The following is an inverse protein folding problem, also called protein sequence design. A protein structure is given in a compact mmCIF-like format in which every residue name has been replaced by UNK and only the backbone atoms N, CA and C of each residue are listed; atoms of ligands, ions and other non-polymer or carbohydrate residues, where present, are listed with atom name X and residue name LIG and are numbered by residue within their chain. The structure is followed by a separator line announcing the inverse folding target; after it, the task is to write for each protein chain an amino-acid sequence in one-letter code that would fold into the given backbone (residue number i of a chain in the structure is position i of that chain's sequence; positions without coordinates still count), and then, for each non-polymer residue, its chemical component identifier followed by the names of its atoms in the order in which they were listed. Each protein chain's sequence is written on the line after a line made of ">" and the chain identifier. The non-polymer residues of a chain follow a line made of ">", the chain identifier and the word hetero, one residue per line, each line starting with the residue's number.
data_IF_245356622057
#
_entry.id   IF_245356622057
#
_cell.length_a   1.000
_cell.length_b   1.000
_cell.length_c   1.000
_cell.angle_alpha   90.00
_cell.angle_beta   90.00
_cell.angle_gamma   90.00
#
_symmetry.space_group_name_H-M   'P 1'
#
loop_
_entity.id
_entity.type
_entity.pdbx_description
1 polymer ?
#
# COMPACT_ATOMS: atom_id res chain seq x y z
N UNK A 1 -7.40 -10.27 -37.42
CA UNK A 1 -8.65 -9.43 -37.60
C UNK A 1 -9.61 -10.07 -36.40
N UNK A 2 -10.06 -8.76 -35.57
CA UNK A 2 -11.44 -8.51 -35.18
C UNK A 2 -11.53 -7.29 -33.97
N UNK A 3 -12.32 -6.39 -34.23
CA UNK A 3 -12.12 -5.04 -33.60
C UNK A 3 -13.26 -5.17 -32.78
N UNK A 4 -13.02 -5.03 -31.54
CA UNK A 4 -14.36 -4.99 -30.68
C UNK A 4 -14.43 -3.43 -30.51
N UNK A 5 -15.59 -2.90 -30.60
CA UNK A 5 -15.16 -1.23 -30.39
C UNK A 5 -16.82 -1.40 -29.35
N UNK A 6 -16.15 -1.06 -28.18
CA UNK A 6 -17.63 -0.69 -27.20
C UNK A 6 -17.22 0.62 -26.76
N UNK A 7 -18.69 1.74 -27.48
CA UNK A 7 -18.91 2.63 -27.24
C UNK A 7 -20.19 2.33 -25.98
N UNK A 8 -19.85 2.97 -24.86
CA UNK A 8 -20.68 3.89 -23.94
C UNK A 8 -21.71 4.95 -24.63
N UNK A 9 -22.42 5.18 -24.73
CA UNK A 9 -23.87 5.65 -25.12
C UNK A 9 -24.38 6.29 -24.02
N UNK A 10 -23.51 7.51 -23.26
CA UNK A 10 -24.30 8.74 -22.75
C UNK A 10 -25.47 9.53 -23.51
N UNK A 11 -26.90 9.12 -23.13
CA UNK A 11 -28.13 9.68 -24.00
C UNK A 11 -28.42 10.80 -23.08
N UNK A 12 -28.01 11.83 -24.05
CA UNK A 12 -28.87 13.39 -23.21
C UNK A 12 -30.35 13.36 -23.35
N UNK A 13 -31.00 14.04 -22.82
CA UNK A 13 -32.58 14.19 -23.04
C UNK A 13 -32.76 15.92 -23.32
N UNK A 14 -32.65 16.01 -24.77
CA UNK A 14 -32.67 17.20 -25.28
C UNK A 14 -34.53 17.76 -24.52
N UNK A 15 -34.62 18.60 -23.94
CA UNK A 15 -35.79 19.13 -24.00
C UNK A 15 -35.85 20.05 -24.70
N UNK A 16 -36.98 20.47 -25.76
CA UNK A 16 -37.42 21.25 -26.48
C UNK A 16 -37.94 22.25 -26.01
N UNK A 17 -37.41 23.47 -26.24
CA UNK A 17 -38.08 24.96 -25.47
C UNK A 17 -38.15 25.87 -26.62
N UNK A 18 -39.09 26.23 -27.10
CA UNK A 18 -39.94 27.12 -28.40
C UNK A 18 -39.44 28.32 -28.50
N UNK A 19 -38.55 28.87 -29.83
CA UNK A 19 -38.42 29.93 -30.18
C UNK A 19 -39.32 30.90 -30.32
N UNK A 20 -39.22 31.88 -29.19
CA UNK A 20 -40.09 33.54 -29.80
C UNK A 20 -38.93 34.18 -30.12
N UNK A 21 -39.53 34.60 -31.14
CA UNK A 21 -38.43 35.61 -32.07
C UNK A 21 -38.43 37.02 -31.31
N UNK A 22 -37.34 37.14 -30.95
CA UNK A 22 -36.83 38.76 -30.71
C UNK A 22 -36.15 39.31 -31.86
N UNK A 23 -36.28 40.16 -32.96
CA UNK A 23 -35.43 41.14 -33.86
C UNK A 23 -35.02 41.66 -32.83
N UNK A 24 -33.65 41.81 -33.05
CA UNK A 24 -33.06 43.42 -32.37
C UNK A 24 -31.15 43.20 -32.53
N UNK A 25 -30.35 43.26 -33.42
CA UNK A 25 -29.16 43.40 -34.16
C UNK A 25 -28.22 44.02 -33.00
N UNK A 26 -27.36 43.34 -32.63
CA UNK A 26 -25.89 43.81 -32.18
C UNK A 26 -25.78 41.87 -31.76
N UNK A 27 -25.13 40.99 -32.36
CA UNK A 27 -24.62 39.97 -31.83
C UNK A 27 -22.48 40.47 -32.29
N UNK A 28 -22.52 40.46 -31.12
CA UNK A 28 -20.87 40.86 -31.16
C UNK A 28 -20.19 39.40 -32.06
N UNK A 29 -19.48 39.91 -33.36
CA UNK A 29 -18.69 38.45 -34.17
C UNK A 29 -18.21 38.06 -32.95
N UNK A 30 -18.06 36.69 -33.15
CA UNK A 30 -17.38 35.55 -32.56
C UNK A 30 -15.73 35.76 -32.69
N UNK A 31 -15.31 35.88 -32.01
CA UNK A 31 -13.34 35.85 -32.25
C UNK A 31 -13.28 34.24 -33.19
N UNK A 32 -13.57 33.92 -32.50
CA UNK A 32 -13.61 32.61 -33.05
C UNK A 32 -14.78 31.54 -33.33
N UNK A 33 -15.12 31.47 -34.71
CA UNK A 33 -16.32 30.98 -35.24
C UNK A 33 -15.91 29.17 -35.51
N UNK A 34 -15.21 28.73 -35.07
CA UNK A 34 -15.29 27.22 -35.34
C UNK A 34 -15.11 26.89 -33.13
N UNK A 35 -15.39 27.66 -32.50
CA UNK A 35 -15.10 27.13 -30.96
C UNK A 35 -16.35 27.04 -31.07
N UNK A 36 -17.08 25.82 -30.33
CA UNK A 36 -18.35 25.64 -29.63
C UNK A 36 -17.99 25.85 -28.15
N UNK A 37 -19.13 26.39 -27.65
CA UNK A 37 -19.26 27.23 -25.91
C UNK A 37 -18.80 25.87 -25.00
N UNK A 38 -19.32 24.79 -25.40
CA UNK A 38 -19.06 23.67 -24.32
C UNK A 38 -17.17 23.29 -24.50
N UNK A 39 -16.76 23.77 -25.82
CA UNK A 39 -14.89 23.41 -25.92
C UNK A 39 -14.70 24.08 -25.07
N UNK A 40 -14.83 25.96 -25.04
CA UNK A 40 -14.79 26.99 -24.40
C UNK A 40 -14.84 26.98 -22.59
N UNK A 41 -15.92 26.19 -22.18
CA UNK A 41 -15.93 26.51 -21.17
C UNK A 41 -15.34 24.73 -20.55
N UNK A 42 -15.32 23.45 -21.17
CA UNK A 42 -13.78 22.90 -20.94
C UNK A 42 -12.80 23.05 -20.97
N UNK A 43 -11.76 23.97 -21.53
CA UNK A 43 -10.52 24.63 -21.51
C UNK A 43 -10.94 25.47 -20.25
N UNK A 44 -11.49 26.73 -20.10
CA UNK A 44 -11.47 27.60 -19.02
C UNK A 44 -11.45 26.66 -17.36
N UNK A 45 -12.04 25.70 -17.48
CA UNK A 45 -12.25 24.74 -16.38
C UNK A 45 -10.68 23.93 -15.96
N UNK A 46 -10.49 23.62 -17.13
CA UNK A 46 -9.14 23.22 -17.42
C UNK A 46 -7.96 24.04 -17.05
N UNK A 47 -8.04 25.03 -17.47
CA UNK A 47 -6.86 26.14 -17.25
C UNK A 47 -6.78 26.66 -16.08
N UNK A 48 -7.94 26.82 -15.32
CA UNK A 48 -8.23 26.91 -13.87
C UNK A 48 -7.64 26.13 -12.56
N UNK A 49 -8.10 24.97 -13.36
CA UNK A 49 -7.00 23.72 -12.74
C UNK A 49 -5.92 23.20 -12.63
N UNK A 50 -5.04 23.87 -14.00
CA UNK A 50 -3.67 23.82 -14.11
C UNK A 50 -2.79 25.07 -13.36
N UNK A 51 -3.57 25.92 -13.18
CA UNK A 51 -3.12 27.27 -13.00
C UNK A 51 -2.69 27.28 -11.46
N UNK A 52 -1.00 27.97 -11.18
CA UNK A 52 -0.90 27.85 -9.97
C UNK A 52 -1.22 28.99 -8.96
N UNK A 53 -2.30 30.04 -9.53
CA UNK A 53 -2.80 30.95 -8.76
C UNK A 53 -3.92 31.33 -9.03
N UNK A 54 -4.37 32.60 -8.87
CA UNK A 54 -5.80 33.17 -9.68
C UNK A 54 -4.89 33.66 -11.07
N UNK A 55 -5.92 34.07 -12.15
CA UNK A 55 -5.89 33.81 -13.13
C UNK A 55 -6.76 35.06 -13.56
N UNK A 56 -5.87 36.65 -14.30
CA UNK A 56 -6.73 37.73 -14.30
C UNK A 56 -7.79 37.32 -15.26
N UNK A 57 -8.89 38.37 -15.48
CA UNK A 57 -9.66 38.49 -16.87
C UNK A 57 -8.76 38.36 -17.94
N UNK A 58 -8.08 39.17 -18.36
CA UNK A 58 -7.38 39.75 -19.44
C UNK A 58 -6.36 37.94 -19.68
N UNK A 59 -5.91 37.22 -18.64
CA UNK A 59 -5.31 36.41 -19.28
C UNK A 59 -5.89 34.72 -19.85
N UNK A 60 -7.36 34.85 -19.15
CA UNK A 60 -8.23 34.01 -19.36
C UNK A 60 -9.02 34.42 -21.06
N UNK A 61 -8.72 35.77 -20.97
CA UNK A 61 -9.58 36.18 -22.36
C UNK A 61 -8.20 35.94 -23.55
N UNK A 62 -6.96 36.21 -23.52
CA UNK A 62 -6.48 35.84 -24.33
C UNK A 62 -5.92 34.11 -24.37
N UNK A 63 -5.67 33.34 -23.38
CA UNK A 63 -5.95 32.20 -23.82
C UNK A 63 -6.61 31.19 -24.11
N UNK A 64 -8.29 31.96 -24.11
CA UNK A 64 -9.19 31.14 -24.63
C UNK A 64 -9.56 32.13 -26.24
N UNK A 65 -9.78 32.94 -26.21
CA UNK A 65 -9.48 34.48 -27.39
C UNK A 65 -11.29 33.89 -27.13
N UNK A 66 -11.28 34.77 -26.72
CA UNK A 66 -12.75 35.35 -26.14
C UNK A 66 -13.15 36.68 -25.42
N UNK A 67 -14.44 36.94 -25.56
CA UNK A 67 -14.61 38.56 -24.63
C UNK A 67 -14.38 38.33 -23.14
N UNK A 68 -14.30 39.23 -22.07
CA UNK A 68 -14.70 39.50 -21.15
C UNK A 68 -16.10 38.97 -20.78
N UNK A 69 -17.17 38.89 -21.37
CA UNK A 69 -18.52 38.79 -20.99
C UNK A 69 -18.80 37.60 -21.14
N UNK A 70 -17.75 37.00 -22.30
CA UNK A 70 -17.97 35.65 -22.77
C UNK A 70 -17.09 34.80 -21.32
N UNK A 71 -16.39 34.84 -20.41
CA UNK A 71 -15.80 34.82 -19.24
C UNK A 71 -16.46 34.70 -18.08
N UNK A 72 -17.80 35.84 -18.07
CA UNK A 72 -18.22 35.73 -17.06
C UNK A 72 -19.70 34.91 -17.04
N UNK A 73 -19.89 34.66 -18.50
CA UNK A 73 -20.94 33.73 -18.80
C UNK A 73 -20.41 32.35 -18.32
N UNK A 74 -19.57 31.68 -19.09
CA UNK A 74 -18.53 30.80 -18.70
C UNK A 74 -18.46 30.43 -17.20
N UNK A 75 -18.00 31.16 -16.14
CA UNK A 75 -17.87 31.06 -14.91
C UNK A 75 -19.41 30.92 -14.29
N UNK A 76 -20.08 31.54 -14.92
CA UNK A 76 -21.29 31.23 -13.85
C UNK A 76 -22.12 29.66 -14.35
N UNK A 77 -21.85 29.49 -15.54
CA UNK A 77 -22.01 28.57 -16.28
C UNK A 77 -21.63 26.98 -15.69
N UNK A 78 -20.31 27.05 -14.92
CA UNK A 78 -19.30 26.20 -14.05
C UNK A 78 -19.76 26.21 -13.02
N UNK A 79 -20.22 27.80 -12.11
CA UNK A 79 -20.39 27.34 -10.90
C UNK A 79 -21.75 26.76 -11.26
N UNK A 80 -22.77 26.88 -11.56
CA UNK A 80 -24.34 26.38 -11.79
C UNK A 80 -24.08 25.02 -11.70
N UNK A 81 -22.94 24.09 -12.30
CA UNK A 81 -23.27 22.98 -12.50
C UNK A 81 -22.36 22.47 -10.99
N UNK A 82 -21.12 23.08 -10.79
CA UNK A 82 -20.11 22.52 -10.06
C UNK A 82 -20.40 23.53 -8.40
N UNK A 83 -21.05 23.53 -7.94
CA UNK A 83 -21.44 23.76 -6.54
C UNK A 83 -20.38 25.50 -6.20
N UNK A 84 -20.26 26.03 -7.20
CA UNK A 84 -19.70 27.46 -7.12
C UNK A 84 -18.54 27.17 -6.59
N UNK A 85 -17.82 26.48 -7.61
CA UNK A 85 -16.49 26.30 -7.28
C UNK A 85 -14.77 26.84 -7.46
N UNK A 86 -15.64 28.21 -8.62
CA UNK A 86 -14.99 29.14 -9.02
C UNK A 86 -15.11 30.10 -8.18
N UNK A 87 -13.64 31.17 -7.65
CA UNK A 87 -14.19 31.69 -7.06
C UNK A 87 -13.77 33.44 -7.64
N UNK A 88 -14.58 34.39 -7.22
CA UNK A 88 -13.50 35.72 -8.05
C UNK A 88 -13.02 36.61 -6.88
N UNK A 89 -11.62 37.02 -7.52
CA UNK A 89 -11.08 37.95 -5.95
C UNK A 89 -11.16 39.19 -6.87
N UNK A 90 -11.16 40.53 -6.45
CA UNK A 90 -11.57 41.79 -7.08
C UNK A 90 -10.36 42.66 -6.53
N UNK A 91 -9.67 43.10 -7.43
CA UNK A 91 -8.82 43.70 -6.64
C UNK A 91 -8.33 45.29 -7.39
N UNK A 92 -8.93 46.22 -7.13
CA UNK A 92 -9.29 47.30 -8.18
C UNK A 92 -9.89 47.32 -8.84
N UNK A 93 -9.66 47.52 -10.34
CA UNK A 93 -10.49 47.27 -11.34
C UNK A 93 -10.09 46.27 -11.98
N UNK A 94 -8.94 44.84 -11.21
CA UNK A 94 -9.12 43.87 -11.56
C UNK A 94 -9.48 42.69 -11.36
N UNK A 95 -10.28 41.81 -12.07
CA UNK A 95 -10.72 40.47 -11.52
C UNK A 95 -9.83 39.23 -12.03
N UNK A 96 -9.62 38.58 -11.08
CA UNK A 96 -9.13 37.29 -10.85
C UNK A 96 -10.04 36.14 -10.95
N UNK A 97 -9.65 34.91 -11.32
CA UNK A 97 -10.41 34.16 -11.19
C UNK A 97 -9.74 33.07 -10.63
N UNK A 98 -10.18 31.81 -9.28
CA UNK A 98 -9.55 30.48 -9.06
C UNK A 98 -10.33 29.72 -8.68
N UNK A 99 -10.09 28.16 -8.72
CA UNK A 99 -10.69 26.89 -8.12
C UNK A 99 -10.58 26.72 -6.47
N UNK A 100 -11.44 27.22 -5.79
CA UNK A 100 -10.78 27.29 -4.30
C UNK A 100 -10.88 25.56 -4.18
N UNK A 101 -11.80 24.33 -3.87
CA UNK A 101 -12.12 24.05 -3.62
C UNK A 101 -10.94 22.15 -4.18
N UNK A 102 -10.28 23.13 -4.86
CA UNK A 102 -9.07 21.79 -5.40
C UNK A 102 -7.61 22.47 -4.76
N UNK A 103 -7.61 23.66 -3.68
CA UNK A 103 -6.82 23.94 -2.50
C UNK A 103 -6.94 22.96 -1.68
N UNK A 104 -8.21 22.94 -1.06
CA UNK A 104 -8.07 22.44 -0.19
C UNK A 104 -8.71 20.68 0.26
N UNK A 105 -9.23 19.95 -0.74
CA UNK A 105 -9.48 18.62 -0.66
C UNK A 105 -8.59 17.58 -1.46
N UNK A 106 -8.17 17.42 -2.21
CA UNK A 106 -7.18 16.52 -3.44
C UNK A 106 -5.79 17.71 -3.08
N UNK A 107 -5.48 18.27 -2.86
CA UNK A 107 -4.22 18.90 -2.72
C UNK A 107 -3.35 18.38 -0.83
N UNK A 108 -4.47 18.83 -0.16
CA UNK A 108 -4.02 18.40 1.43
C UNK A 108 -3.83 16.86 1.52
N UNK A 109 -4.24 16.14 0.71
CA UNK A 109 -4.04 14.46 0.76
C UNK A 109 -3.26 13.78 -0.01
N UNK A 110 -2.72 14.79 -1.37
CA UNK A 110 -1.83 14.36 -2.59
C UNK A 110 -0.43 15.66 -2.40
N UNK A 111 0.22 16.06 -1.45
CA UNK A 111 1.16 16.88 -1.58
C UNK A 111 2.13 15.89 -2.52
N UNK A 112 3.44 16.93 -2.60
CA UNK A 112 4.56 16.00 -3.17
C UNK A 112 5.07 15.43 -2.01
N UNK A 113 5.12 15.48 -0.86
CA UNK A 113 5.82 14.62 0.00
C UNK A 113 5.24 13.52 0.52
N UNK A 114 3.98 13.80 0.62
CA UNK A 114 2.91 12.53 0.64
C UNK A 114 2.92 11.67 -0.91
N UNK A 115 3.72 12.03 -1.90
CA UNK A 115 3.88 11.21 -3.16
C UNK A 115 4.73 10.39 -2.99
N UNK A 116 6.40 11.30 -2.38
CA UNK A 116 7.36 10.57 -2.50
C UNK A 116 7.05 9.68 -1.00
N UNK A 117 6.79 10.12 -0.01
CA UNK A 117 6.37 9.02 1.05
C UNK A 117 6.14 7.51 0.56
N UNK A 118 4.97 7.78 -0.53
CA UNK A 118 4.26 6.41 -1.41
C UNK A 118 5.26 5.54 -2.09
N UNK A 119 5.63 6.83 -2.86
CA UNK A 119 7.21 6.28 -3.38
C UNK A 119 7.75 5.31 -3.01
N UNK A 120 8.80 5.71 -1.64
CA UNK A 120 9.08 5.04 -0.74
C UNK A 120 8.85 4.02 -0.10
N UNK A 121 7.47 3.89 -0.09
CA UNK A 121 6.73 2.85 0.43
C UNK A 121 6.96 1.30 -0.60
N UNK A 122 6.30 1.86 -1.56
CA UNK A 122 6.93 1.03 -2.75
C UNK A 122 7.93 0.83 -3.06
N UNK A 123 8.75 1.28 -2.64
CA UNK A 123 10.22 0.67 -2.81
C UNK A 123 10.55 -0.24 -1.94
N UNK A 124 10.43 -0.26 -0.71
CA UNK A 124 10.36 -1.02 0.14
C UNK A 124 9.67 -2.24 0.13
N UNK A 125 8.42 -2.14 -0.43
CA UNK A 125 7.48 -3.43 -0.33
C UNK A 125 7.35 -4.12 -1.90
N UNK A 126 8.82 -3.52 -3.00
CA UNK A 126 8.78 -3.90 -4.19
C UNK A 126 8.88 -5.69 -4.48
N UNK A 127 9.63 -6.12 -3.35
CA UNK A 127 9.73 -7.32 -3.59
C UNK A 127 8.67 -8.40 -2.89
N UNK A 128 7.38 -7.76 -2.53
CA UNK A 128 6.30 -8.38 -2.20
C UNK A 128 5.12 -8.16 -2.99
N UNK A 129 4.97 -6.66 -3.93
CA UNK A 129 3.67 -6.62 -5.02
C UNK A 129 4.08 -7.07 -5.79
N UNK A 130 2.45 -7.58 -6.14
CA UNK A 130 2.75 -8.32 -7.86
C UNK A 130 2.84 -7.53 -8.91
N UNK A 131 3.16 -7.83 -9.76
CA UNK A 131 3.09 -7.10 -11.28
C UNK A 131 2.29 -6.42 -11.56
N UNK A 132 0.92 -6.66 -11.16
CA UNK A 132 -0.16 -5.94 -11.45
C UNK A 132 -0.28 -4.83 -10.17
N UNK A 133 -0.26 -4.81 -9.01
CA UNK A 133 -0.10 -4.03 -8.30
C UNK A 133 1.04 -2.85 -8.08
N UNK A 134 2.20 -3.55 -8.86
CA UNK A 134 3.00 -2.40 -9.13
C UNK A 134 2.68 -1.49 -10.77
N UNK A 135 2.02 -1.85 -11.40
CA UNK A 135 1.57 -1.17 -12.42
C UNK A 135 0.38 -0.47 -12.12
N UNK A 136 -0.58 -0.77 -11.43
CA UNK A 136 -1.57 0.11 -10.66
C UNK A 136 -1.18 1.27 -9.61
N UNK A 137 -0.23 0.84 -9.12
CA UNK A 137 0.48 1.97 -8.08
C UNK A 137 1.16 2.98 -8.98
N UNK A 138 1.91 2.86 -10.13
CA UNK A 138 2.52 3.41 -10.69
C UNK A 138 1.73 4.38 -11.55
N UNK A 139 0.62 3.80 -12.23
CA UNK A 139 0.11 4.69 -12.91
C UNK A 139 -0.94 5.85 -12.10
N UNK A 140 -1.32 5.46 -10.90
CA UNK A 140 -1.52 6.10 -9.95
C UNK A 140 -0.82 7.60 -9.82
N UNK A 141 0.41 6.67 -9.24
CA UNK A 141 1.25 7.72 -8.73
C UNK A 141 1.50 9.18 -10.15
N UNK A 142 1.46 8.23 -11.53
CA UNK A 142 2.03 9.16 -12.46
C UNK A 142 0.62 9.99 -12.59
N UNK A 143 -0.69 9.61 -12.75
CA UNK A 143 -1.67 10.28 -12.62
C UNK A 143 -1.75 11.95 -11.61
N UNK A 144 -1.51 11.24 -10.20
CA UNK A 144 -1.18 12.00 -9.10
C UNK A 144 -0.49 13.31 -9.65
N UNK A 145 0.89 13.36 -10.13
CA UNK A 145 1.77 13.96 -10.86
C UNK A 145 1.29 14.85 -11.71
N UNK A 146 0.66 14.03 -12.63
CA UNK A 146 0.21 14.59 -14.00
C UNK A 146 -0.82 16.15 -13.27
N UNK A 147 -1.50 16.38 -12.26
CA UNK A 147 -2.45 17.24 -11.31
C UNK A 147 -1.65 18.01 -10.57
N UNK A 148 -0.08 17.79 -10.28
CA UNK A 148 0.73 18.71 -9.83
C UNK A 148 1.05 19.72 -10.83
N UNK A 149 1.31 21.00 -9.86
CA UNK A 149 1.76 22.28 -10.07
C UNK A 149 3.47 22.28 -11.43
N UNK A 150 3.54 22.81 -12.13
CA UNK A 150 4.50 22.29 -13.25
C UNK A 150 6.12 22.94 -12.08
N UNK A 151 5.98 23.87 -11.08
CA UNK A 151 6.68 23.94 -9.81
C UNK A 151 7.06 22.67 -9.11
N UNK A 152 6.60 22.29 -8.80
CA UNK A 152 6.34 21.10 -8.02
C UNK A 152 6.85 19.68 -8.85
N UNK A 153 7.18 20.02 -10.15
CA UNK A 153 7.20 18.28 -10.60
C UNK A 153 9.11 18.44 -10.85
N UNK A 154 9.60 17.51 -10.52
CA UNK A 154 10.47 17.31 -11.06
C UNK A 154 11.63 17.21 -10.47
N UNK A 155 11.77 17.77 -8.65
CA UNK A 155 12.63 18.04 -7.89
C UNK A 155 12.83 17.17 -6.56
N UNK A 156 11.67 16.89 -6.53
CA UNK A 156 11.58 16.12 -4.83
C UNK A 156 11.14 14.62 -4.79
N UNK A 157 10.68 14.13 -6.23
CA UNK A 157 10.25 12.52 -6.21
C UNK A 157 11.72 11.83 -6.31
N UNK A 158 12.69 12.49 -6.72
CA UNK A 158 14.37 11.90 -7.59
C UNK A 158 15.22 11.38 -6.26
N UNK A 159 14.74 12.27 -5.63
CA UNK A 159 15.92 12.23 -4.14
C UNK A 159 16.01 11.24 -2.95
N UNK A 160 14.95 10.44 -2.69
CA UNK A 160 14.31 9.46 -1.68
C UNK A 160 14.52 7.94 -2.44
N UNK A 161 15.69 7.43 -2.94
CA UNK A 161 15.50 6.18 -3.22
C UNK A 161 15.70 5.38 -2.25
N UNK A 162 15.34 4.60 -1.24
CA UNK A 162 15.02 3.38 -0.45
C UNK A 162 15.60 2.13 -1.40
N UNK A 163 17.30 1.82 -1.35
CA UNK A 163 17.14 0.74 -1.51
C UNK A 163 17.34 -0.54 -0.64
N UNK A 164 16.87 -1.42 -0.80
CA UNK A 164 16.44 -2.27 -0.22
C UNK A 164 17.49 -3.30 0.06
N UNK A 165 18.55 -3.91 0.73
CA UNK A 165 19.54 -4.97 0.61
C UNK A 165 19.20 -5.90 1.11
N UNK A 166 18.98 -6.93 0.40
CA UNK A 166 18.39 -8.57 1.13
C UNK A 166 19.83 -9.30 0.96
N UNK A 167 19.99 -10.54 2.15
CA UNK A 167 21.18 -10.98 2.11
C UNK A 167 20.66 -12.76 0.94
N UNK A 168 19.12 -12.66 0.74
CA UNK A 168 18.37 -13.51 -0.46
C UNK A 168 17.47 -13.02 -0.47
N UNK A 169 16.33 -13.48 -1.30
CA UNK A 169 14.92 -12.80 -1.87
C UNK A 169 14.28 -14.05 -2.32
N UNK A 170 13.18 -14.08 -2.46
CA UNK A 170 12.10 -15.01 -3.21
C UNK A 170 11.16 -14.03 -4.21
N UNK A 171 11.66 -14.24 -5.45
CA UNK A 171 10.83 -13.93 -6.47
C UNK A 171 9.04 -14.45 -6.26
N UNK A 172 8.18 -13.36 -6.11
CA UNK A 172 6.86 -13.46 -6.35
C UNK A 172 6.62 -13.36 -7.39
N UNK A 173 7.06 -12.59 -8.78
CA UNK A 173 6.53 -12.76 -9.97
C UNK A 173 5.81 -13.85 -10.95
N UNK A 174 5.93 -14.95 -10.47
CA UNK A 174 5.17 -16.13 -10.59
C UNK A 174 4.31 -16.26 -9.61
N UNK A 175 4.05 -16.00 -8.68
CA UNK A 175 2.75 -16.04 -8.20
C UNK A 175 1.48 -14.84 -7.67
N UNK A 176 1.61 -13.99 -8.81
CA UNK A 176 0.93 -12.89 -8.64
C UNK A 176 -0.72 -13.00 -9.04
N UNK A 177 -0.97 -14.87 -9.69
CA UNK A 177 -2.34 -15.34 -9.16
C UNK A 177 -2.14 -15.81 -7.65
N UNK A 178 -1.67 -16.51 -7.26
CA UNK A 178 -2.16 -16.83 -6.05
C UNK A 178 -2.38 -15.59 -5.01
N UNK A 179 -1.37 -14.94 -4.85
CA UNK A 179 -1.61 -13.73 -4.47
C UNK A 179 -2.78 -12.93 -4.76
N UNK A 180 -3.18 -12.42 -5.71
CA UNK A 180 -4.42 -12.06 -5.92
C UNK A 180 -5.68 -13.22 -5.44
N UNK A 181 -5.58 -14.26 -5.46
CA UNK A 181 -7.08 -15.14 -5.35
C UNK A 181 -7.01 -14.77 -3.59
N UNK A 182 -5.59 -14.82 -2.87
CA UNK A 182 -5.83 -14.84 -1.73
C UNK A 182 -6.17 -13.41 -0.71
N UNK A 183 -5.53 -12.59 -1.69
CA UNK A 183 -6.36 -10.89 -1.32
C UNK A 183 -7.86 -10.72 -1.21
N UNK A 184 -8.49 -11.63 -2.29
CA UNK A 184 -9.79 -11.60 -2.85
C UNK A 184 -10.54 -12.39 -1.89
N UNK A 185 -9.84 -13.59 -1.26
CA UNK A 185 -10.42 -13.85 0.05
C UNK A 185 -10.09 -13.85 1.47
N UNK A 186 -9.55 -12.75 1.47
CA UNK A 186 -9.35 -11.96 2.51
C UNK A 186 -10.47 -11.13 2.48
N UNK A 187 -10.28 -10.10 1.81
CA UNK A 187 -11.41 -9.12 1.35
C UNK A 187 -12.45 -9.50 1.94
N UNK A 188 -12.92 -10.71 1.12
CA UNK A 188 -14.22 -11.21 1.08
C UNK A 188 -14.63 -11.80 2.14
N UNK A 189 -13.51 -12.35 3.15
CA UNK A 189 -13.85 -13.28 4.14
C UNK A 189 -14.47 -14.54 3.76
N UNK A 190 -14.05 -15.47 2.19
CA UNK A 190 -14.07 -16.26 2.15
C UNK A 190 -13.21 -17.32 2.44
N UNK A 191 -13.73 -18.53 2.15
CA UNK A 191 -13.05 -19.37 2.41
C UNK A 191 -12.07 -19.92 1.35
N UNK A 192 -10.66 -20.86 0.95
CA UNK A 192 -10.23 -21.17 0.19
C UNK A 192 -9.50 -22.50 0.40
N UNK A 193 -9.44 -23.27 -0.70
CA UNK A 193 -8.83 -24.86 -0.95
C UNK A 193 -7.57 -24.16 -1.36
N UNK A 194 -6.42 -24.75 -1.17
CA UNK A 194 -5.21 -24.69 -1.94
C UNK A 194 -4.16 -25.84 -1.62
N UNK A 195 -3.24 -26.24 -2.75
CA UNK A 195 -2.57 -27.06 -2.85
C UNK A 195 -1.14 -26.78 -1.79
N UNK A 196 -0.24 -27.32 -1.24
CA UNK A 196 1.03 -26.49 -0.70
C UNK A 196 1.96 -27.74 -0.38
N UNK A 197 3.09 -27.16 -0.82
CA UNK A 197 4.26 -27.87 -1.37
C UNK A 197 5.46 -27.58 -0.01
N UNK A 198 5.42 -28.47 0.54
CA UNK A 198 6.35 -28.38 2.46
C UNK A 198 7.78 -27.97 1.91
N UNK A 199 8.52 -28.87 0.90
CA UNK A 199 9.95 -28.78 -0.02
C UNK A 199 9.35 -28.56 -1.17
N UNK A 200 10.53 -28.00 -2.29
CA UNK A 200 10.43 -28.48 -3.15
C UNK A 200 10.43 -29.86 -4.33
N UNK A 201 10.55 -30.95 -3.50
CA UNK A 201 10.58 -32.23 -3.58
C UNK A 201 9.27 -32.85 -2.76
N UNK A 202 8.41 -32.16 -1.64
CA UNK A 202 7.26 -33.25 -1.73
C UNK A 202 6.19 -33.08 -2.45
N UNK A 203 5.61 -33.89 -2.24
CA UNK A 203 3.94 -34.40 -2.90
C UNK A 203 3.50 -32.80 -2.18
N UNK A 204 2.31 -32.15 -3.34
CA UNK A 204 1.73 -31.31 -2.60
C UNK A 204 0.57 -31.69 -1.63
N UNK A 205 0.02 -31.31 -0.43
CA UNK A 205 -1.29 -31.27 0.48
C UNK A 205 -2.21 -30.18 0.61
N UNK A 206 -3.51 -30.62 0.06
CA UNK A 206 -4.56 -29.99 0.15
C UNK A 206 -4.82 -29.61 1.66
N UNK A 207 -5.24 -28.61 1.58
CA UNK A 207 -5.23 -28.05 2.50
C UNK A 207 -6.83 -26.59 2.19
N UNK A 208 -7.93 -27.04 3.08
CA UNK A 208 -9.16 -26.08 3.36
C UNK A 208 -8.67 -24.89 4.50
N UNK A 209 -8.53 -23.61 3.97
CA UNK A 209 -8.56 -22.73 4.81
C UNK A 209 -9.28 -21.33 5.19
N UNK A 210 -9.38 -20.79 6.29
CA UNK A 210 -9.41 -18.82 6.13
C UNK A 210 -8.56 -18.11 6.37
N UNK A 211 -8.13 -17.83 5.13
CA UNK A 211 -6.71 -16.60 5.38
C UNK A 211 -7.56 -14.90 5.66
N UNK A 212 -7.24 -14.93 7.05
CA UNK A 212 -6.81 -13.74 7.65
C UNK A 212 -6.40 -12.35 7.13
N UNK A 213 -4.94 -12.98 7.19
CA UNK A 213 -4.59 -11.41 7.04
C UNK A 213 -2.83 -12.33 6.15
N UNK A 214 -2.15 -11.38 5.14
CA UNK A 214 -0.33 -11.32 5.11
C UNK A 214 0.14 -11.40 6.59
N UNK A 215 1.23 -11.93 6.42
CA UNK A 215 2.92 -11.67 7.11
C UNK A 215 3.91 -11.30 6.35
N UNK A 216 4.58 -10.78 6.67
CA UNK A 216 5.69 -10.65 5.98
C UNK A 216 7.02 -10.41 7.45
N UNK A 217 7.77 -11.74 6.93
CA UNK A 217 8.96 -12.17 8.03
C UNK A 217 10.60 -12.59 7.00
N UNK A 218 11.25 -11.34 7.41
CA UNK A 218 12.49 -11.85 7.12
C UNK A 218 12.43 -11.69 5.17
N UNK A 219 11.77 -11.25 4.70
CA UNK A 219 11.35 -11.29 3.18
C UNK A 219 10.82 -12.48 2.78
N UNK A 220 10.42 -12.79 3.49
CA UNK A 220 9.29 -14.23 3.48
C UNK A 220 7.05 -13.68 3.25
N UNK A 221 6.81 -13.72 2.43
CA UNK A 221 5.24 -13.51 2.59
C UNK A 221 3.92 -15.06 3.12
N UNK A 222 4.12 -14.78 4.23
CA UNK A 222 2.88 -15.73 4.46
C UNK A 222 1.55 -14.90 4.58
N UNK A 223 0.28 -16.21 4.21
CA UNK A 223 -0.49 -15.76 4.84
C UNK A 223 -1.29 -16.59 5.83
N UNK A 224 -1.39 -16.20 6.65
CA UNK A 224 -2.10 -16.53 8.07
C UNK A 224 -3.70 -16.18 8.52
N UNK A 225 -3.91 -17.53 8.82
CA UNK A 225 -5.41 -17.77 9.27
C UNK A 225 -5.60 -19.25 9.85
N UNK A 226 -6.98 -19.93 9.79
CA UNK A 226 -7.13 -20.83 10.46
C UNK A 226 -7.54 -22.09 9.09
N UNK A 227 -7.24 -23.44 10.17
CA UNK A 227 -8.05 -24.30 9.19
C UNK A 227 -9.27 -24.27 9.54
N UNK A 228 -10.04 -25.33 8.09
CA UNK A 228 -11.51 -24.91 8.88
C UNK A 228 -12.13 -26.17 8.23
N UNK A 229 -13.62 -26.87 8.69
CA UNK A 229 -14.20 -27.64 7.68
C UNK A 229 -15.43 -26.73 7.48
N UNK A 230 -15.54 -27.68 6.30
CA UNK A 230 -17.28 -26.31 5.35
C UNK A 230 -18.37 -27.11 6.03
N UNK A 231 -18.92 -26.16 6.41
CA UNK A 231 -20.87 -26.32 6.58
C UNK A 231 -21.42 -25.41 6.40
N UNK A 232 -22.07 -25.70 5.05
CA UNK A 232 -23.06 -25.10 4.21
C UNK A 232 -21.99 -23.99 3.32
N UNK A 233 -22.59 -22.49 3.83
CA UNK A 233 -21.88 -21.36 3.42
C UNK A 233 -21.10 -20.78 4.09
N UNK A 234 -20.67 -21.33 5.43
CA UNK A 234 -19.66 -21.02 5.89
C UNK A 234 -18.89 -22.36 7.14
N UNK A 235 -18.12 -21.74 7.66
CA UNK A 235 -16.63 -22.54 8.40
C UNK A 235 -16.43 -22.60 9.74
N UNK A 236 -15.97 -23.81 10.27
CA UNK A 236 -15.52 -23.70 11.21
C UNK A 236 -14.24 -24.29 11.72
N UNK A 237 -13.27 -23.48 12.94
CA UNK A 237 -12.12 -23.99 12.99
C UNK A 237 -12.35 -25.64 13.33
N UNK A 238 -10.86 -25.75 12.66
CA UNK A 238 -10.26 -27.38 13.34
C UNK A 238 -9.55 -27.46 14.35
N UNK A 239 -8.93 -26.18 14.76
CA UNK A 239 -7.94 -26.20 16.03
C UNK A 239 -8.18 -24.82 16.06
N UNK A 240 -8.09 -24.11 17.20
CA UNK A 240 -7.60 -22.76 18.27
C UNK A 240 -6.54 -22.18 17.51
N UNK A 241 -5.44 -22.90 17.19
CA UNK A 241 -4.09 -22.44 16.70
C UNK A 241 -4.29 -21.79 15.40
N UNK A 242 -3.72 -20.66 15.21
CA UNK A 242 -3.61 -20.18 13.90
C UNK A 242 -2.54 -20.78 13.17
N UNK A 243 -2.66 -20.72 12.01
CA UNK A 243 -1.55 -21.11 10.58
C UNK A 243 -1.15 -20.28 9.92
N UNK A 244 0.31 -20.70 9.67
CA UNK A 244 0.73 -19.56 8.40
C UNK A 244 1.71 -20.41 7.45
N UNK A 245 1.28 -20.31 6.20
CA UNK A 245 1.88 -20.73 5.25
C UNK A 245 2.97 -20.09 4.51
N UNK A 246 3.76 -20.13 3.77
CA UNK A 246 4.84 -19.59 3.11
C UNK A 246 3.76 -19.17 1.19
N UNK A 247 3.89 -18.34 0.65
CA UNK A 247 2.53 -17.91 -0.26
C UNK A 247 3.80 -18.57 -1.35
N UNK A 248 4.76 -18.43 -1.23
CA UNK A 248 5.59 -18.67 -2.56
C UNK A 248 5.37 -20.46 -2.40
N UNK A 249 5.01 -21.62 -1.78
CA UNK A 249 4.80 -22.69 -1.56
C UNK A 249 3.25 -23.49 -1.85
N UNK A 250 2.79 -22.62 -1.99
CA UNK A 250 1.20 -22.62 -2.73
C UNK A 250 1.72 -22.63 -3.83
N UNK A 251 0.50 -23.73 -4.57
CA UNK A 251 0.75 -24.27 -5.96
C UNK A 251 -0.36 -23.64 -6.49
N UNK A 252 -1.45 -23.83 -5.91
CA UNK A 252 -3.01 -23.40 -6.98
C UNK A 252 -3.78 -22.68 -5.50
N UNK A 253 -4.90 -21.96 -5.86
CA UNK A 253 -6.00 -21.33 -4.75
C UNK A 253 -7.57 -21.26 -5.20
N UNK A 254 -8.01 -22.07 -4.62
CA UNK A 254 -9.68 -22.10 -5.13
C UNK A 254 -10.36 -21.51 -4.38
N UNK A 255 -11.13 -20.11 -4.46
CA UNK A 255 -11.82 -19.71 -3.64
C UNK A 255 -13.16 -20.56 -3.57
N UNK A 256 -13.78 -20.56 -2.50
CA UNK A 256 -15.04 -21.46 -1.74
C UNK A 256 -15.76 -19.99 -1.23
N UNK A 257 -17.38 -20.53 -1.77
CA UNK A 257 -18.22 -19.53 -1.10
C UNK A 257 -18.37 -19.49 0.08
N UNK A 258 -18.08 -20.50 0.91
CA UNK A 258 -18.18 -20.31 2.43
C UNK A 258 -17.39 -19.41 3.10
N UNK A 259 -17.98 -18.49 4.28
CA UNK A 259 -17.77 -17.12 4.50
C UNK A 259 -17.00 -17.83 5.68
N UNK A 260 -15.60 -17.09 6.28
CA UNK A 260 -15.21 -17.02 7.68
C UNK A 260 -15.78 -16.34 8.42
N UNK A 261 -16.83 -15.07 8.15
CA UNK A 261 -17.29 -14.09 8.50
C UNK A 261 -16.99 -14.55 10.21
N UNK A 262 -17.63 -15.19 10.99
CA UNK A 262 -17.99 -16.01 12.12
C UNK A 262 -16.26 -15.79 13.03
N UNK A 263 -15.43 -16.20 12.52
CA UNK A 263 -13.85 -16.68 13.07
C UNK A 263 -13.63 -14.97 13.24
N UNK A 264 -13.11 -14.82 14.87
CA UNK A 264 -12.83 -13.26 15.07
C UNK A 264 -11.42 -13.06 14.81
N UNK A 265 -11.48 -12.53 14.15
CA UNK A 265 -9.94 -11.73 13.78
C UNK A 265 -9.90 -9.95 14.30
N UNK A 266 -8.54 -9.78 14.76
CA UNK A 266 -8.06 -9.23 15.33
C UNK A 266 -6.77 -8.72 14.23
N UNK A 267 -6.89 -7.42 14.07
CA UNK A 267 -5.65 -6.84 12.80
C UNK A 267 -4.65 -6.86 13.44
N UNK A 268 -3.73 -7.67 12.94
CA UNK A 268 -2.32 -7.81 13.83
C UNK A 268 -1.93 -6.50 14.40
N UNK A 269 -1.72 -6.59 15.75
CA UNK A 269 -1.29 -6.46 17.22
C UNK A 269 0.35 -6.51 16.64
N UNK A 270 0.95 -5.33 17.21
CA UNK A 270 2.16 -5.16 16.94
C UNK A 270 2.74 -6.79 17.81
N UNK A 271 3.86 -7.24 17.22
CA UNK A 271 4.87 -8.40 17.95
C UNK A 271 5.14 -8.00 19.55
N UNK A 272 4.26 -8.59 20.30
CA UNK A 272 4.60 -8.13 21.42
C UNK A 272 5.95 -9.22 22.58
N UNK A 273 6.03 -10.54 21.76
CA UNK A 273 7.26 -11.05 21.96
C UNK A 273 7.76 -11.38 20.76
N UNK A 274 9.20 -11.88 21.00
CA UNK A 274 10.26 -12.64 19.97
C UNK A 274 10.06 -13.76 19.26
N UNK A 275 9.61 -13.79 17.64
CA UNK A 275 9.18 -14.87 17.17
C UNK A 275 7.85 -14.51 16.40
N UNK A 276 7.95 -15.35 15.38
CA UNK A 276 7.00 -14.88 14.19
C UNK A 276 5.66 -16.23 14.49
N UNK A 277 5.69 -17.09 15.12
CA UNK A 277 4.36 -18.39 15.40
C UNK A 277 4.29 -18.05 16.73
N UNK A 278 2.88 -18.03 17.16
CA UNK A 278 2.17 -18.30 18.73
C UNK A 278 2.62 -19.57 19.27
N UNK A 279 3.44 -19.85 19.96
CA UNK A 279 3.45 -20.99 20.63
C UNK A 279 3.15 -20.35 22.53
N UNK A 280 4.00 -21.55 23.32
CA UNK A 280 4.17 -20.89 24.67
C UNK A 280 5.58 -19.81 24.70
N UNK A 281 5.21 -19.45 25.66
CA UNK A 281 6.10 -17.83 25.65
C UNK A 281 7.11 -18.78 26.69
N UNK A 282 8.16 -18.38 26.28
CA UNK A 282 9.35 -18.63 27.45
C UNK A 282 10.20 -17.34 27.76
N UNK A 283 10.54 -16.90 28.65
CA UNK A 283 11.45 -16.04 29.70
C UNK A 283 12.73 -16.62 29.25
N UNK A 284 13.69 -15.68 28.38
CA UNK A 284 15.07 -15.86 28.21
C UNK A 284 16.03 -15.45 28.34
N UNK A 285 17.17 -15.50 29.11
CA UNK A 285 17.95 -14.26 29.34
C UNK A 285 19.66 -15.04 28.42
N UNK A 286 20.44 -14.58 27.62
CA UNK A 286 21.45 -14.09 26.27
C UNK A 286 22.24 -12.90 27.10
N UNK A 287 23.17 -13.97 27.68
CA UNK A 287 24.82 -13.09 27.34
C UNK A 287 24.88 -12.80 26.48
N UNK A 288 25.63 -11.42 26.04
CA UNK A 288 26.50 -10.80 25.06
C UNK A 288 27.97 -10.16 25.02
N UNK A 289 28.81 -10.25 24.24
CA UNK A 289 30.19 -10.15 24.56
C UNK A 289 29.85 -8.27 23.57
N UNK A 290 30.10 -7.20 24.32
CA UNK A 290 30.53 -5.87 24.25
C UNK A 290 30.76 -5.61 22.85
N UNK A 291 31.07 -6.39 21.60
CA UNK A 291 31.42 -5.88 20.58
C UNK A 291 29.98 -5.93 19.65
N UNK A 292 29.39 -6.59 19.99
CA UNK A 292 27.68 -6.44 19.64
C UNK A 292 26.97 -5.75 20.07
N UNK A 293 27.10 -4.94 21.00
CA UNK A 293 26.34 -3.87 22.20
C UNK A 293 25.37 -2.99 21.20
N UNK A 294 25.59 -2.73 20.04
CA UNK A 294 25.14 -1.48 19.61
C UNK A 294 23.65 -2.34 18.66
N UNK A 295 24.35 -3.28 18.03
CA UNK A 295 23.56 -3.96 17.48
C UNK A 295 21.75 -4.71 18.08
N UNK A 296 22.15 -4.84 19.40
CA UNK A 296 21.26 -5.58 20.25
C UNK A 296 20.96 -4.24 21.04
N UNK A 297 21.41 -3.42 21.61
CA UNK A 297 20.31 -2.24 22.16
C UNK A 297 19.69 -1.24 21.62
N UNK A 298 19.99 -1.15 19.90
CA UNK A 298 19.26 -0.24 19.25
C UNK A 298 18.08 -0.72 18.73
N UNK A 299 17.68 -2.06 19.30
CA UNK A 299 16.44 -3.09 18.94
C UNK A 299 15.67 -3.35 19.83
N UNK A 300 14.29 -3.41 19.53
CA UNK A 300 13.43 -3.84 20.28
C UNK A 300 13.06 -5.15 19.64
N UNK A 301 13.34 -6.00 20.88
CA UNK A 301 13.11 -7.35 20.00
C UNK A 301 12.09 -8.34 20.91
N UNK A 302 11.62 -7.28 21.92
CA UNK A 302 10.30 -7.75 23.02
C UNK A 302 9.89 -6.62 23.83
N UNK A 303 8.61 -6.31 24.05
CA UNK A 303 7.99 -5.32 24.38
C UNK A 303 8.70 -5.20 26.09
N UNK A 304 8.67 -6.79 26.93
CA UNK A 304 9.62 -6.67 28.39
C UNK A 304 10.95 -6.81 28.39
N UNK A 305 11.56 -6.41 27.34
CA UNK A 305 12.83 -7.19 27.04
C UNK A 305 13.40 -5.83 28.55
N UNK A 306 15.23 -6.32 28.65
CA UNK A 306 16.05 -5.62 29.76
C UNK A 306 16.88 -6.01 29.39
N UNK A 307 17.99 -4.95 29.36
CA UNK A 307 19.44 -5.73 29.72
C UNK A 307 19.79 -4.99 30.65
N UNK A 308 21.11 -5.79 31.01
CA UNK A 308 22.12 -5.33 32.41
C UNK A 308 23.61 -5.66 32.00
N UNK A 309 24.23 -4.55 32.59
CA UNK A 309 25.52 -4.00 31.73
C UNK A 309 26.70 -4.81 33.09
N UNK A 310 27.56 -5.96 32.27
CA UNK A 310 28.32 -6.22 33.80
C UNK A 310 29.79 -5.23 33.26
N UNK A 311 30.44 -5.37 34.54
CA UNK A 311 31.61 -4.44 34.14
C UNK A 311 32.77 -4.53 33.75
N UNK A 312 32.81 -6.24 32.77
CA UNK A 312 33.38 -6.46 32.02
C UNK A 312 33.36 -5.84 30.28
N UNK A 313 32.10 -5.22 30.32
CA UNK A 313 31.50 -4.53 29.08
C UNK A 313 30.33 -5.37 28.41
N UNK A 314 30.63 -6.40 28.83
CA UNK A 314 29.43 -7.64 28.16
C UNK A 314 28.17 -7.40 28.99
N UNK A 315 27.09 -8.08 28.04
CA UNK A 315 25.69 -7.55 28.88
C UNK A 315 24.83 -8.64 28.89
N UNK A 316 23.66 -8.59 29.72
CA UNK A 316 22.64 -9.59 29.56
C UNK A 316 21.14 -9.24 28.77
N UNK A 317 20.80 -9.59 27.59
CA UNK A 317 19.22 -9.38 27.26
C UNK A 317 18.43 -10.28 27.75
N UNK A 318 17.31 -10.01 28.62
CA UNK A 318 16.29 -10.88 29.69
C UNK A 318 15.61 -10.53 28.71
N UNK A 319 14.79 -11.22 28.02
CA UNK A 319 13.29 -10.99 27.20
C UNK A 319 12.31 -12.45 27.22
N UNK A 320 10.80 -12.24 26.22
CA UNK A 320 9.95 -13.11 26.30
C UNK A 320 10.12 -13.40 24.88
N UNK A 321 10.74 -15.06 24.72
CA UNK A 321 10.22 -15.68 23.09
C UNK A 321 8.90 -16.41 22.76
N UNK A 322 8.75 -16.57 21.84
CA UNK A 322 6.89 -17.47 21.41
C UNK A 322 7.46 -18.59 20.48
N UNK A 323 8.99 -18.01 19.24
CA UNK A 323 9.61 -19.13 19.15
C UNK A 323 11.05 -19.93 19.12
N UNK A 324 10.73 -20.85 20.00
CA UNK A 324 12.73 -21.47 20.40
C UNK A 324 13.12 -21.55 19.74
N UNK A 325 12.90 -22.23 17.75
CA UNK A 325 13.73 -22.49 16.97
C UNK A 325 14.32 -20.74 16.29
N UNK A 326 13.65 -19.99 16.31
CA UNK A 326 13.92 -18.41 16.01
C UNK A 326 15.33 -18.16 17.00
N UNK A 327 15.14 -18.55 18.15
CA UNK A 327 15.44 -17.87 19.39
C UNK A 327 17.00 -18.82 18.80
N UNK A 328 17.07 -20.27 18.66
CA UNK A 328 18.07 -20.82 18.61
C UNK A 328 19.04 -20.47 17.52
N UNK A 329 18.54 -19.69 16.50
CA UNK A 329 19.07 -19.41 15.39
C UNK A 329 19.48 -18.11 15.46
N UNK A 330 18.85 -17.35 16.23
CA UNK A 330 19.36 -16.10 16.80
C UNK A 330 20.75 -15.88 17.07
N UNK A 331 20.58 -16.92 18.60
CA UNK A 331 21.99 -17.09 19.65
C UNK A 331 23.07 -17.07 18.86
N UNK A 332 23.01 -18.88 17.73
CA UNK A 332 23.88 -18.95 16.95
C UNK A 332 24.64 -18.22 16.04
N UNK A 333 23.35 -16.94 15.08
CA UNK A 333 24.30 -16.27 14.25
C UNK A 333 25.19 -15.32 15.07
N UNK A 334 25.24 -15.01 16.16
CA UNK A 334 26.35 -14.17 17.19
C UNK A 334 27.66 -15.43 16.91
N UNK A 335 27.69 -16.57 16.98
CA UNK A 335 28.81 -17.19 16.59
C UNK A 335 29.30 -17.35 18.68
N UNK A 336 30.74 -17.35 19.03
CA UNK A 336 31.19 -17.28 20.52
C UNK A 336 30.73 -15.88 21.08
N UNK A 337 29.75 -14.88 20.74
CA UNK A 337 30.07 -13.72 21.18
C UNK A 337 27.90 -13.78 21.72
N UNK A 338 27.92 -14.68 21.71
CA UNK A 338 26.26 -14.39 22.42
C UNK A 338 26.27 -16.20 22.80
N UNK A 339 25.53 -16.35 24.32
CA UNK A 339 25.88 -17.71 25.03
C UNK A 339 23.77 -17.51 25.97
N UNK A 340 23.51 -18.35 25.30
CA UNK A 340 22.36 -18.66 26.38
C UNK A 340 22.63 -19.26 27.39
N UNK A 341 22.12 -18.52 28.47
CA UNK A 341 22.27 -18.87 30.23
C UNK A 341 20.89 -19.51 30.66
N UNK A 342 19.83 -19.07 29.82
CA UNK A 342 18.91 -19.08 30.48
C UNK A 342 17.54 -19.54 29.90
N UNK A 343 16.19 -20.45 29.45
CA UNK A 343 16.50 -21.85 30.44
C UNK A 343 17.33 -22.89 30.26
N UNK A 344 17.91 -23.59 30.90
CA UNK A 344 18.22 -24.96 31.21
C UNK A 344 18.34 -25.43 29.60
N UNK A 345 16.83 -26.00 29.80
CA UNK A 345 16.64 -27.05 28.68
C UNK A 345 17.22 -26.38 27.03
N UNK A 346 16.85 -24.96 26.73
CA UNK A 346 17.27 -24.80 25.53
C UNK A 346 18.69 -24.26 25.72
N UNK A 347 19.20 -24.18 26.68
CA UNK A 347 20.90 -24.23 26.68
C UNK A 347 21.62 -25.29 26.35
N UNK A 348 20.52 -26.55 26.86
CA UNK A 348 21.01 -28.13 26.65
C UNK A 348 21.03 -28.02 25.03
N UNK A 349 20.02 -27.50 24.25
CA UNK A 349 19.92 -27.88 22.73
C UNK A 349 20.82 -27.21 22.14
N UNK A 350 21.23 -25.83 22.55
CA UNK A 350 22.05 -25.13 21.45
C UNK A 350 23.33 -25.62 21.75
N UNK A 351 23.66 -26.67 22.92
CA UNK A 351 25.06 -27.29 22.95
C UNK A 351 25.28 -28.48 22.27
N UNK A 352 23.75 -28.87 22.17
CA UNK A 352 23.89 -30.45 20.98
C UNK A 352 24.21 -29.98 19.83
N UNK A 353 23.50 -28.65 19.33
CA UNK A 353 23.72 -28.25 17.71
C UNK A 353 25.01 -27.84 17.56
N UNK A 354 25.49 -27.36 18.89
CA UNK A 354 27.33 -26.81 18.26
C UNK A 354 28.01 -28.01 18.28
N UNK A 355 27.87 -29.03 19.41
CA UNK A 355 28.34 -30.62 19.57
C UNK A 355 28.29 -31.00 17.78
N UNK A 356 27.07 -30.89 17.22
CA UNK A 356 26.57 -31.62 15.72
C UNK A 356 27.54 -30.47 14.82
N UNK A 357 27.78 -29.43 15.21
CA UNK A 357 28.63 -28.08 14.23
C UNK A 357 30.21 -28.77 14.25
N UNK A 358 30.08 -29.13 15.23
CA UNK A 358 31.94 -29.33 15.41
C UNK A 358 32.23 -30.54 14.82
N UNK A 359 31.66 -31.60 14.80
CA UNK A 359 31.45 -32.80 13.95
C UNK A 359 31.49 -32.68 12.25
N UNK A 360 30.99 -31.75 12.08
CA UNK A 360 31.08 -30.98 10.31
C UNK A 360 32.18 -30.79 9.80
N UNK A 361 32.69 -29.90 11.03
CA UNK A 361 33.92 -29.11 10.99
C UNK A 361 35.66 -30.19 11.27
N UNK A 362 35.48 -31.25 11.76
CA UNK A 362 36.75 -32.03 12.25
C UNK A 362 36.64 -33.31 11.18
#
# INVERSE_FOLDING_TARGET
>A
MFRCKTLCKITFYASTVSLLDFKGDFMPKKLDPLANSNSKLLRLYALLLSADGELTTNQITESLNCSKQTVSCLVDSINSELNNCIKINVNGRVKSYYIEHYRSGLYDTLDPEGLTLIQMCSNIADGILTTSDKQKLNQTLEKALAYMPRSSKGKELDIFNICKQNKGYIRYDNFDEVINRLKHCILKRHCCKFSYRKTQRSEPKEYIFAPLEFKLLKDVLYVAGYLVEIKGYSCQKIHEGSRCFCVHRIVDVEELEATSSRIPYEPGKNQEFYGFMKAETVKVQVKFDKSVESYITDRVWSDDQHVDFFEDGSFMLTFTVQSVPELISFVLSFGNKAELVSPDELRNEIQRVIGSMRELYL
#
